data_IF_691379540200
#
_entry.id   IF_691379540200
#
_cell.length_a   1.000
_cell.length_b   1.000
_cell.length_c   1.000
_cell.angle_alpha   90.00
_cell.angle_beta   90.00
_cell.angle_gamma   90.00
#
_symmetry.space_group_name_H-M   'P 1'
#
loop_
_entity.id
_entity.type
_entity.pdbx_description
1 polymer ?
#
# COMPACT_ATOMS: atom_id res chain seq x y z
N UNK A 1 18.30 -5.59 3.27
CA UNK A 1 17.73 -5.12 4.58
C UNK A 1 16.60 -4.43 3.11
N UNK A 2 15.49 -4.93 3.99
CA UNK A 2 13.96 -4.40 3.24
C UNK A 2 13.61 -3.47 4.01
N UNK A 3 13.95 -2.52 3.38
CA UNK A 3 13.00 -0.85 4.20
C UNK A 3 11.20 -1.33 4.34
N UNK A 4 11.59 -1.65 5.60
CA UNK A 4 10.06 -1.35 5.97
C UNK A 4 8.92 -1.64 5.21
N UNK A 5 8.69 -2.76 4.26
CA UNK A 5 7.94 -2.91 3.33
C UNK A 5 6.90 -4.01 3.77
N UNK A 6 5.76 -4.14 3.64
CA UNK A 6 3.82 -4.63 4.28
C UNK A 6 4.09 -5.76 3.56
N UNK A 7 4.38 -6.72 3.59
CA UNK A 7 4.35 -8.00 2.37
C UNK A 7 3.12 -8.31 2.86
N UNK A 8 2.86 -8.67 4.31
CA UNK A 8 2.68 -10.38 4.92
C UNK A 8 2.33 -9.50 6.40
N UNK A 9 0.79 -10.24 6.74
CA UNK A 9 -0.11 -9.86 7.91
C UNK A 9 0.31 -10.83 9.14
N UNK A 10 1.28 -12.06 8.97
CA UNK A 10 2.04 -12.84 9.51
C UNK A 10 3.64 -12.34 10.03
N UNK A 11 3.80 -11.21 9.40
CA UNK A 11 4.93 -10.04 10.05
C UNK A 11 4.83 -9.48 11.11
N UNK A 12 3.09 -9.02 11.64
CA UNK A 12 3.23 -7.98 12.57
C UNK A 12 3.06 -9.20 13.50
N UNK A 13 3.47 -8.42 14.87
CA UNK A 13 3.38 -9.29 16.18
C UNK A 13 2.25 -8.14 16.74
N UNK A 14 1.54 -9.03 17.97
CA UNK A 14 0.08 -8.23 18.49
C UNK A 14 0.86 -6.59 19.01
N UNK A 15 1.90 -6.35 19.13
CA UNK A 15 2.64 -5.02 19.70
C UNK A 15 2.11 -4.04 18.33
N UNK A 16 2.73 -4.68 17.31
CA UNK A 16 2.75 -3.86 16.10
C UNK A 16 1.20 -3.24 15.35
N UNK A 17 0.37 -4.44 15.89
CA UNK A 17 -1.27 -4.26 15.66
C UNK A 17 -1.85 -3.29 16.07
N UNK A 18 -1.48 -3.40 17.58
CA UNK A 18 -1.99 -2.50 19.05
C UNK A 18 -1.42 -0.86 18.36
N UNK A 19 -0.35 -0.71 17.91
CA UNK A 19 0.40 0.89 17.16
C UNK A 19 -0.50 0.93 15.81
N UNK A 20 -0.49 -0.03 15.08
CA UNK A 20 -1.30 0.42 14.03
C UNK A 20 -2.73 1.14 14.26
N UNK A 21 -3.87 -0.07 14.88
CA UNK A 21 -4.65 0.37 15.15
C UNK A 21 -4.74 1.89 16.31
N UNK A 22 -4.06 2.30 16.96
CA UNK A 22 -4.24 3.57 17.50
C UNK A 22 -4.07 4.39 16.63
N UNK A 23 -2.87 4.38 15.47
CA UNK A 23 -2.85 5.46 14.64
C UNK A 23 -4.07 5.41 13.49
N UNK A 24 -4.99 4.55 12.99
CA UNK A 24 -5.91 4.16 12.54
C UNK A 24 -7.17 5.16 13.14
N UNK A 25 -7.20 4.67 14.03
CA UNK A 25 -8.35 5.36 15.24
C UNK A 25 -7.93 6.95 15.21
N UNK A 26 -6.87 7.78 15.54
CA UNK A 26 -6.37 8.88 15.22
C UNK A 26 -6.69 9.37 14.28
N UNK A 27 -6.11 8.76 13.05
CA UNK A 27 -6.31 9.56 11.36
C UNK A 27 -7.83 9.30 11.12
N UNK A 28 -9.17 8.17 11.64
CA UNK A 28 -10.14 8.78 11.32
C UNK A 28 -10.33 9.43 11.92
N UNK A 29 -9.99 9.71 13.17
CA UNK A 29 -10.74 11.03 14.05
C UNK A 29 -10.25 12.38 13.41
N UNK A 30 -8.95 12.88 13.42
CA UNK A 30 -9.34 13.80 12.58
C UNK A 30 -9.56 13.90 10.92
N UNK A 31 -9.73 12.91 10.00
CA UNK A 31 -10.23 13.03 9.37
C UNK A 31 -11.82 13.45 9.11
N UNK A 32 -12.47 13.19 9.91
CA UNK A 32 -13.60 13.09 10.36
C UNK A 32 -14.23 14.50 10.94
N UNK A 33 -13.34 15.64 11.44
CA UNK A 33 -12.77 16.56 11.87
C UNK A 33 -12.54 17.64 11.01
N UNK A 34 -12.63 17.14 9.53
CA UNK A 34 -11.99 17.94 8.51
C UNK A 34 -10.82 18.88 9.15
N UNK A 35 -10.04 18.02 9.82
CA UNK A 35 -8.44 18.81 9.89
C UNK A 35 -7.86 18.32 8.99
N UNK A 36 -6.86 19.59 8.62
CA UNK A 36 -5.43 19.38 7.38
C UNK A 36 -4.62 18.30 7.88
N UNK A 37 -4.36 17.58 7.65
CA UNK A 37 -3.12 16.36 7.83
C UNK A 37 -2.11 16.73 6.80
N UNK A 38 -0.73 16.95 7.31
CA UNK A 38 0.52 17.22 6.33
C UNK A 38 1.47 16.00 6.33
N UNK A 39 1.02 15.01 6.85
CA UNK A 39 1.88 13.86 7.35
C UNK A 39 3.18 13.25 6.17
N UNK A 40 2.38 13.17 4.96
CA UNK A 40 2.88 12.87 4.20
C UNK A 40 3.28 14.09 2.39
N UNK A 41 3.14 15.05 3.08
CA UNK A 41 4.07 16.63 2.16
C UNK A 41 4.64 16.58 2.06
N UNK A 42 5.06 16.28 0.40
CA UNK A 42 6.15 16.57 -0.54
C UNK A 42 6.41 14.61 -0.69
N UNK A 43 6.12 13.53 -0.23
CA UNK A 43 5.68 12.39 -0.75
C UNK A 43 5.02 12.08 -1.59
N UNK A 44 5.54 10.98 -2.52
CA UNK A 44 5.03 10.54 -3.76
C UNK A 44 4.63 8.83 -3.41
N UNK A 45 3.34 8.46 -3.04
CA UNK A 45 2.72 7.14 -3.57
C UNK A 45 2.62 6.77 -4.87
N UNK A 46 3.31 5.05 -5.41
CA UNK A 46 3.10 5.27 -6.70
C UNK A 46 2.14 3.48 -6.20
N UNK A 47 0.50 3.52 -6.83
CA UNK A 47 -0.35 2.58 -6.85
C UNK A 47 0.22 1.60 -8.24
N UNK A 48 0.46 0.42 -8.16
CA UNK A 48 1.18 0.09 -9.24
C UNK A 48 0.19 -1.46 -9.44
N UNK A 49 -0.86 -1.39 -10.36
CA UNK A 49 -2.11 -2.82 -10.27
C UNK A 49 -2.02 -3.42 -11.75
N UNK A 50 -1.74 -4.69 -11.55
CA UNK A 50 -1.71 -5.39 -12.48
C UNK A 50 -2.93 -6.36 -12.79
N UNK A 51 -3.93 -6.01 -11.97
CA UNK A 51 -5.49 -6.12 -12.03
C UNK A 51 -6.35 -4.97 -11.65
N UNK A 52 -7.40 -4.91 -12.54
CA UNK A 52 -8.71 -3.83 -12.14
C UNK A 52 -8.96 -3.81 -10.71
N UNK A 53 -9.10 -2.89 -9.75
CA UNK A 53 -9.24 -2.97 -8.43
C UNK A 53 -10.01 -1.27 -8.35
N UNK A 54 -11.01 -1.20 -8.50
CA UNK A 54 -11.52 0.68 -8.49
C UNK A 54 -11.38 1.01 -6.90
N UNK A 55 -11.94 -0.22 -5.82
CA UNK A 55 -12.05 0.44 -4.32
C UNK A 55 -10.58 0.47 -3.75
N UNK A 56 -9.39 -0.76 -3.98
CA UNK A 56 -8.55 -0.69 -3.67
C UNK A 56 -7.24 0.25 -3.42
N UNK A 57 -7.08 0.49 -5.52
CA UNK A 57 -6.88 1.94 -5.93
C UNK A 57 -7.20 3.59 -5.45
N UNK A 58 -8.37 3.30 -5.56
CA UNK A 58 -8.89 4.83 -4.39
C UNK A 58 -9.09 5.07 -2.77
N UNK A 59 -9.13 3.78 -2.54
CA UNK A 59 -8.54 3.66 -0.96
C UNK A 59 -6.90 4.31 -0.80
N UNK A 60 -6.12 3.78 -1.65
CA UNK A 60 -4.77 3.86 -1.61
C UNK A 60 -4.40 5.69 -1.90
N UNK A 61 -5.21 5.72 -3.19
CA UNK A 61 -4.98 7.45 -3.66
C UNK A 61 -5.41 8.82 -2.46
N UNK A 62 -7.00 8.40 -1.75
CA UNK A 62 -7.47 8.93 -1.26
C UNK A 62 -6.99 8.63 0.34
N UNK A 63 -6.07 8.15 0.88
CA UNK A 63 -5.29 8.05 1.75
C UNK A 63 -4.04 8.90 1.51
N UNK A 64 -3.50 8.61 0.94
CA UNK A 64 -2.62 9.79 0.27
C UNK A 64 -2.76 10.93 0.16
N UNK A 65 -3.52 11.37 -0.63
CA UNK A 65 -4.21 12.95 -0.75
C UNK A 65 -4.72 13.37 0.72
N UNK A 66 -5.59 12.87 1.78
CA UNK A 66 -5.88 12.87 3.08
C UNK A 66 -4.96 13.54 3.84
N UNK A 67 -3.28 12.84 3.69
CA UNK A 67 -2.30 13.23 4.30
C UNK A 67 -1.42 13.93 3.80
N UNK A 68 -2.06 14.59 2.97
CA UNK A 68 -1.11 15.80 1.87
C UNK A 68 0.03 15.63 0.96
N UNK A 69 -0.04 13.98 0.42
CA UNK A 69 0.90 13.69 -0.05
C UNK A 69 0.16 13.84 -1.69
N UNK A 70 1.26 12.92 -2.70
CA UNK A 70 0.74 12.64 -4.08
C UNK A 70 0.68 11.25 -4.07
N UNK A 71 -0.10 11.04 -5.92
CA UNK A 71 -0.26 10.29 -5.79
C UNK A 71 0.55 9.61 -7.19
N UNK A 72 0.98 8.85 -8.48
CA UNK A 72 1.15 8.30 -9.18
C UNK A 72 0.40 6.96 -9.38
N UNK A 73 -0.57 6.65 -10.17
CA UNK A 73 -1.12 5.63 -10.88
C UNK A 73 -0.72 4.90 -11.98
N UNK A 74 -0.37 3.81 -11.74
CA UNK A 74 -0.16 2.76 -12.89
C UNK A 74 -0.39 1.32 -13.14
N UNK A 75 -1.07 1.67 -14.14
CA UNK A 75 -1.84 0.03 -15.20
C UNK A 75 -1.00 -0.41 -15.48
N UNK A 76 -1.32 -2.14 -15.43
CA UNK A 76 0.18 -2.92 -16.29
C UNK A 76 -0.83 -2.95 -17.89
N UNK A 77 -2.30 -2.67 -17.44
CA UNK A 77 -2.71 -2.77 -19.03
C UNK A 77 -2.47 -1.69 -20.22
N UNK A 78 -1.68 -0.30 -19.68
CA UNK A 78 -2.01 0.76 -20.32
C UNK A 78 0.09 0.79 -20.11
N UNK A 79 0.29 0.56 -19.54
CA UNK A 79 2.04 0.64 -19.12
C UNK A 79 2.94 -0.18 -20.19
N UNK A 80 4.25 0.04 -19.99
CA UNK A 80 5.11 -0.75 -20.92
C UNK A 80 5.67 -2.01 -20.30
N UNK A 81 4.74 -2.29 -19.07
CA UNK A 81 4.57 -4.33 -18.90
C UNK A 81 3.70 -4.50 -19.99
N UNK A 82 2.88 -3.99 -20.93
CA UNK A 82 2.27 -4.77 -22.06
C UNK A 82 3.47 -5.07 -23.28
N UNK A 83 4.54 -4.76 -23.29
CA UNK A 83 5.80 -4.35 -24.46
C UNK A 83 6.57 -5.64 -23.36
N UNK A 84 6.09 -6.37 -22.89
CA UNK A 84 7.07 -7.57 -21.85
C UNK A 84 7.98 -6.95 -20.78
N UNK A 85 8.50 -5.16 -20.08
CA UNK A 85 9.13 -5.43 -18.73
C UNK A 85 8.31 -6.28 -17.58
N UNK A 86 9.45 -6.62 -16.94
CA UNK A 86 9.40 -7.35 -15.73
C UNK A 86 9.16 -6.24 -14.68
N UNK A 87 8.41 -7.12 -13.41
CA UNK A 87 7.91 -7.09 -12.42
C UNK A 87 9.57 -6.13 -11.69
N UNK A 88 10.67 -6.45 -11.60
CA UNK A 88 11.75 -5.95 -11.46
C UNK A 88 11.91 -4.60 -11.88
N UNK A 89 12.12 -4.77 -12.87
CA UNK A 89 12.38 -3.80 -13.81
C UNK A 89 11.61 -2.18 -13.27
N UNK A 90 9.83 -2.48 -13.37
CA UNK A 90 8.99 -1.80 -13.05
C UNK A 90 9.17 -1.06 -11.58
N UNK A 91 9.47 -1.78 -10.90
CA UNK A 91 9.40 -1.34 -9.53
C UNK A 91 10.55 -0.29 -9.41
N UNK A 92 12.06 -0.85 -9.87
CA UNK A 92 13.23 -0.09 -9.66
C UNK A 92 12.82 1.60 -10.30
N UNK A 93 11.95 1.38 -11.73
CA UNK A 93 12.10 2.54 -12.63
C UNK A 93 11.19 3.30 -11.68
N UNK A 94 9.58 2.63 -11.08
CA UNK A 94 8.98 3.37 -10.01
C UNK A 94 9.64 3.92 -8.78
N UNK A 95 10.46 3.37 -7.92
CA UNK A 95 11.28 3.77 -6.96
C UNK A 95 12.18 4.65 -7.28
N UNK A 96 12.36 5.48 -8.59
CA UNK A 96 13.16 6.93 -8.71
C UNK A 96 12.09 7.94 -8.45
N UNK A 97 10.69 7.89 -8.80
CA UNK A 97 9.92 8.57 -8.79
C UNK A 97 9.07 8.09 -7.41
N UNK A 98 8.49 7.40 -6.59
CA UNK A 98 8.00 7.03 -5.87
C UNK A 98 8.64 7.08 -4.48
N UNK A 99 8.24 7.52 -3.52
CA UNK A 99 8.63 7.12 -1.84
C UNK A 99 8.58 6.06 -1.03
N UNK A 100 7.59 5.04 -1.87
CA UNK A 100 6.17 3.80 -1.69
C UNK A 100 5.59 3.14 -2.88
N UNK A 101 5.63 2.31 -2.79
CA UNK A 101 4.77 1.08 -4.13
C UNK A 101 3.85 0.48 -3.54
N UNK A 102 2.42 0.77 -3.66
CA UNK A 102 1.64 0.20 -3.34
C UNK A 102 1.03 -1.14 -4.50
N UNK A 103 1.44 -2.08 -4.52
CA UNK A 103 1.76 -3.08 -5.29
C UNK A 103 0.36 -4.31 -5.38
N UNK A 104 -0.64 -4.26 -6.24
CA UNK A 104 -1.46 -5.30 -7.05
C UNK A 104 -1.06 -6.10 -8.20
N UNK A 105 -0.93 -7.77 -7.78
CA UNK A 105 -0.34 -8.79 -8.64
C UNK A 105 -1.48 -9.93 -8.58
N UNK A 106 -1.82 -10.58 -9.84
CA UNK A 106 -2.35 -11.80 -9.79
C UNK A 106 -1.43 -13.16 -9.10
N UNK A 107 -0.13 -13.03 -9.36
CA UNK A 107 0.54 -14.31 -9.01
C UNK A 107 0.81 -13.75 -7.69
N UNK A 108 0.67 -15.37 -6.71
CA UNK A 108 0.65 -15.16 -5.31
C UNK A 108 2.49 -14.95 -5.25
N UNK A 109 3.51 -14.37 -4.20
CA UNK A 109 4.70 -13.91 -4.04
C UNK A 109 5.18 -12.54 -4.44
N UNK A 110 4.41 -12.06 -5.85
CA UNK A 110 4.92 -11.25 -6.38
C UNK A 110 5.53 -9.83 -5.23
N UNK A 111 4.59 -9.29 -4.35
CA UNK A 111 4.83 -8.62 -3.17
C UNK A 111 6.77 -9.09 -2.75
N UNK A 112 6.68 -10.07 -2.67
CA UNK A 112 8.25 -10.40 -1.61
C UNK A 112 8.59 -10.18 -3.06
N UNK A 113 9.39 -10.67 -3.89
CA UNK A 113 9.78 -10.64 -5.37
C UNK A 113 9.56 -8.83 -5.71
N UNK A 114 8.86 -8.02 -5.62
CA UNK A 114 8.89 -6.88 -5.50
C UNK A 114 10.30 -6.16 -4.38
N UNK A 115 9.86 -6.30 -3.62
CA UNK A 115 10.32 -6.10 -2.40
C UNK A 115 12.43 -6.18 -2.69
N UNK A 116 12.45 -7.30 -3.28
CA UNK A 116 13.77 -7.59 -3.68
C UNK A 116 14.68 -7.03 -4.52
N UNK A 117 14.24 -6.08 -5.01
CA UNK A 117 14.51 -5.31 -6.61
C UNK A 117 13.95 -4.01 -6.62
N UNK A 118 12.78 -3.68 -5.23
CA UNK A 118 12.62 -2.03 -5.29
C UNK A 118 13.66 -1.36 -4.27
N UNK A 119 14.00 -0.06 -4.75
CA UNK A 119 14.55 0.74 -3.81
C UNK A 119 13.81 1.33 -2.76
N UNK A 120 12.67 1.22 -2.95
CA UNK A 120 11.77 2.14 -1.77
C UNK A 120 10.50 0.86 -1.23
N UNK A 121 10.06 0.95 -0.41
CA UNK A 121 9.31 0.21 0.55
C UNK A 121 8.28 -0.32 -0.46
N UNK A 122 7.86 -1.98 -0.28
CA UNK A 122 6.45 -2.24 -0.77
C UNK A 122 5.09 -2.53 -0.43
N UNK A 123 4.05 -1.92 -0.44
CA UNK A 123 2.63 -2.36 0.53
C UNK A 123 2.17 -3.14 -0.58
N UNK A 124 1.93 -4.80 0.02
CA UNK A 124 1.18 -5.76 -0.43
C UNK A 124 -0.29 -5.43 -0.55
N UNK A 125 -0.79 -5.00 -1.74
CA UNK A 125 -2.54 -4.95 -2.26
C UNK A 125 -3.23 -5.74 -2.34
N UNK A 126 -2.70 -7.04 -2.15
CA UNK A 126 -2.97 -8.47 -2.95
C UNK A 126 -1.98 -9.00 -4.02
N UNK A 127 -1.58 -9.84 -3.36
CA UNK A 127 -1.19 -10.98 -4.81
C UNK A 127 -2.19 -12.29 -4.62
N UNK A 128 -2.61 -11.92 -5.79
CA UNK A 128 -4.00 -13.45 -6.23
C UNK A 128 -4.69 -14.09 -4.98
N UNK A 129 -4.20 -15.09 -4.78
CA UNK A 129 -4.84 -16.16 -3.70
C UNK A 129 -3.72 -15.80 -2.08
N UNK A 130 -2.55 -15.28 -2.12
CA UNK A 130 -2.10 -15.02 -1.26
C UNK A 130 -2.56 -13.92 -0.11
N UNK A 131 -1.77 -12.53 0.02
CA UNK A 131 -2.48 -12.16 1.21
C UNK A 131 -3.07 -10.53 0.39
N UNK A 132 -3.50 -9.90 1.58
CA UNK A 132 -4.01 -8.70 1.11
C UNK A 132 -3.59 -7.72 2.93
N UNK A 133 -2.90 -7.36 3.37
CA UNK A 133 -2.58 -7.55 4.51
C UNK A 133 -3.11 -5.94 5.06
N UNK A 134 -3.55 -4.84 4.43
CA UNK A 134 -4.31 -3.98 4.09
C UNK A 134 -5.55 -4.35 4.70
N UNK A 135 -6.58 -5.24 4.11
CA UNK A 135 -7.62 -5.30 3.78
C UNK A 135 -8.04 -6.35 5.35
N UNK A 136 -6.98 -7.15 5.86
CA UNK A 136 -7.00 -8.19 7.13
C UNK A 136 -7.27 -7.35 8.29
N UNK A 137 -6.24 -5.90 7.93
CA UNK A 137 -6.33 -5.13 8.77
C UNK A 137 -7.32 -4.04 9.68
N UNK A 138 -8.15 -3.98 8.04
CA UNK A 138 -9.28 -2.74 8.45
C UNK A 138 -10.55 -4.21 9.34
N UNK A 139 -10.51 -5.37 8.59
CA UNK A 139 -11.44 -6.34 9.66
C UNK A 139 -10.99 -6.52 10.78
N UNK A 140 -9.80 -6.56 11.25
CA UNK A 140 -9.33 -6.69 12.33
C UNK A 140 -9.98 -5.48 13.56
N UNK A 141 -9.64 -4.17 12.58
CA UNK A 141 -9.85 -3.16 13.37
C UNK A 141 -11.50 -3.01 13.47
N UNK A 142 -12.15 -3.90 12.33
CA UNK A 142 -13.83 -3.79 12.68
C UNK A 142 -14.00 -4.36 13.72
N UNK A 143 -13.52 -5.34 13.90
CA UNK A 143 -13.76 -6.35 14.92
C UNK A 143 -12.65 -5.90 16.28
N UNK A 144 -12.25 -4.89 16.65
CA UNK A 144 -11.71 -4.21 17.67
C UNK A 144 -12.64 -3.46 18.51
N UNK A 145 -12.97 -2.55 17.15
CA UNK A 145 -13.89 -1.49 17.24
C UNK A 145 -15.58 -1.95 18.12
N UNK A 146 -15.85 -3.17 17.61
CA UNK A 146 -17.09 -3.45 17.69
C UNK A 146 -17.37 -4.28 19.17
N UNK A 147 -15.73 -4.75 19.94
CA UNK A 147 -15.58 -5.65 20.98
C UNK A 147 -15.71 -4.37 22.29
N UNK A 148 -15.07 -2.94 22.24
CA UNK A 148 -14.75 -1.71 22.64
C UNK A 148 -16.43 -1.45 23.04
#
# INVERSE_FOLDING_TARGET
MYRDSVLSVRAFTRDDLHILFGVASEMRMLTERGIPIELMRGRVLSTLFYEPSTRTSASFEAAMARLGGSTVAVTAGTSSVVKGETLADTVRTLGCYADVIALRHPAAGSAQEAARYSPVPIINAGDGVGEHPTQVSLTLLYGFVLRS
#
